data_IF_169477644481
#
_entry.id   IF_169477644481
#
_cell.length_a   1.000
_cell.length_b   1.000
_cell.length_c   1.000
_cell.angle_alpha   90.00
_cell.angle_beta   90.00
_cell.angle_gamma   90.00
#
_symmetry.space_group_name_H-M   'P 1'
#
loop_
_entity.id
_entity.type
_entity.pdbx_description
1 polymer ?
#
# COMPACT_ATOMS: atom_id res chain seq x y z
N UNK A 1 -10.34 -32.89 56.78
CA UNK A 1 -10.69 -33.98 56.86
C UNK A 1 -11.65 -34.40 55.69
N UNK A 2 -11.59 -35.48 54.72
CA UNK A 2 -12.03 -36.45 53.72
C UNK A 2 -11.64 -35.83 52.50
N UNK A 3 -10.71 -37.02 52.24
CA UNK A 3 -10.43 -37.83 50.77
C UNK A 3 -11.45 -38.41 50.58
N UNK A 4 -11.86 -38.15 48.93
CA UNK A 4 -11.99 -39.50 47.73
C UNK A 4 -12.27 -38.80 46.66
N UNK A 5 -11.18 -39.65 45.37
CA UNK A 5 -10.65 -40.67 45.26
C UNK A 5 -10.72 -40.42 43.39
N UNK A 6 -9.47 -41.37 43.32
CA UNK A 6 -8.83 -41.89 41.96
C UNK A 6 -10.48 -42.37 40.74
N UNK A 7 -10.22 -42.48 39.48
CA UNK A 7 -10.77 -43.26 38.90
C UNK A 7 -10.66 -42.54 36.97
N UNK A 8 -9.33 -43.84 37.12
CA UNK A 8 -8.50 -43.86 35.82
C UNK A 8 -9.26 -44.99 34.87
N UNK A 9 -9.88 -44.40 33.64
CA UNK A 9 -10.13 -45.65 33.01
C UNK A 9 -9.01 -45.02 31.26
N UNK A 10 -8.39 -46.36 31.22
CA UNK A 10 -7.45 -46.74 30.11
C UNK A 10 -8.53 -47.47 29.05
N UNK A 11 -8.12 -47.77 27.56
CA UNK A 11 -8.85 -48.31 27.02
C UNK A 11 -7.65 -47.68 25.55
N UNK A 12 -6.97 -48.62 25.52
CA UNK A 12 -6.33 -50.00 24.77
C UNK A 12 -6.95 -49.53 22.95
N UNK A 13 -5.61 -49.57 22.42
CA UNK A 13 -5.24 -49.97 21.11
C UNK A 13 -5.98 -50.71 20.25
N UNK A 14 -6.62 -50.16 19.13
CA UNK A 14 -6.55 -51.07 17.98
C UNK A 14 -5.78 -50.51 16.83
N UNK A 15 -4.53 -50.71 16.26
CA UNK A 15 -3.84 -50.57 14.92
C UNK A 15 -4.53 -51.75 13.83
N UNK A 16 -5.09 -50.69 12.72
CA UNK A 16 -4.58 -51.63 11.31
C UNK A 16 -4.31 -50.29 10.40
N UNK A 17 -3.30 -51.48 9.78
CA UNK A 17 -2.39 -51.17 8.90
C UNK A 17 -2.72 -51.93 7.76
N UNK A 18 -3.25 -51.55 6.55
CA UNK A 18 -2.88 -52.11 5.23
C UNK A 18 -2.23 -50.92 4.45
N UNK A 19 -1.38 -51.86 3.35
CA UNK A 19 -0.28 -51.34 2.70
C UNK A 19 -1.63 -51.69 1.38
N UNK A 20 -0.39 -51.06 0.18
CA UNK A 20 -0.81 -50.94 -1.30
C UNK A 20 -1.81 -50.53 -1.90
N UNK A 21 -1.43 -49.07 -3.20
CA UNK A 21 -1.08 -49.57 -4.03
C UNK A 21 -0.81 -48.45 -5.10
N UNK A 22 0.09 -48.90 -5.92
CA UNK A 22 0.47 -47.56 -6.86
C UNK A 22 -0.05 -47.61 -8.26
N UNK A 23 -0.38 -46.38 -8.80
CA UNK A 23 -0.45 -46.23 -10.16
C UNK A 23 -0.20 -44.66 -10.58
N UNK A 24 0.67 -44.30 -10.84
CA UNK A 24 0.32 -43.26 -11.50
C UNK A 24 0.05 -43.80 -13.54
N UNK A 25 -0.93 -43.01 -13.84
CA UNK A 25 -0.75 -42.88 -15.62
C UNK A 25 -0.86 -41.43 -15.47
N UNK A 26 -0.21 -40.84 -16.29
CA UNK A 26 -0.30 -40.45 -17.69
C UNK A 26 0.84 -39.59 -18.29
N UNK A 27 1.85 -40.24 -19.07
CA UNK A 27 2.54 -39.02 -20.49
C UNK A 27 1.72 -39.65 -21.68
N UNK A 28 1.34 -38.19 -21.91
CA UNK A 28 0.66 -38.46 -23.26
C UNK A 28 2.01 -37.97 -24.09
N UNK A 29 2.61 -38.84 -25.23
CA UNK A 29 3.69 -38.78 -26.05
C UNK A 29 2.61 -38.30 -27.51
N UNK A 30 2.95 -36.93 -27.87
CA UNK A 30 2.73 -36.88 -29.08
C UNK A 30 3.02 -37.58 -30.49
N UNK A 31 2.61 -38.50 -31.46
CA UNK A 31 2.42 -38.70 -32.54
C UNK A 31 1.58 -38.57 -33.48
N UNK A 32 1.71 -37.89 -34.83
CA UNK A 32 1.02 -38.16 -35.89
C UNK A 32 2.20 -37.76 -36.54
N UNK A 33 3.03 -38.42 -37.62
CA UNK A 33 2.99 -38.23 -38.70
C UNK A 33 2.19 -38.82 -39.82
N UNK A 34 1.95 -38.03 -40.94
CA UNK A 34 1.31 -37.88 -42.39
C UNK A 34 1.85 -36.85 -43.30
N UNK A 35 2.85 -37.59 -43.89
CA UNK A 35 3.30 -38.09 -45.10
C UNK A 35 2.34 -37.25 -46.68
N UNK A 36 3.76 -37.02 -46.76
CA UNK A 36 4.28 -36.99 -48.25
C UNK A 36 3.32 -37.18 -49.58
N UNK A 37 3.08 -35.81 -50.20
CA UNK A 37 2.72 -35.68 -51.49
C UNK A 37 3.76 -34.69 -52.85
N UNK A 38 4.51 -36.02 -53.14
CA UNK A 38 5.06 -35.46 -54.22
C UNK A 38 4.70 -35.41 -55.73
N UNK A 39 4.91 -33.92 -56.19
CA UNK A 39 4.71 -33.65 -57.51
C UNK A 39 6.08 -33.62 -58.77
N UNK A 40 6.18 -34.01 -59.53
CA UNK A 40 7.20 -34.31 -60.64
C UNK A 40 7.40 -33.39 -61.31
N UNK A 41 8.72 -33.43 -61.82
CA UNK A 41 9.21 -31.99 -62.74
C UNK A 41 9.12 -32.51 -64.37
N UNK A 42 8.58 -31.34 -64.98
CA UNK A 42 8.91 -31.83 -66.51
C UNK A 42 9.12 -30.25 -66.38
N UNK A 43 10.10 -30.65 -67.61
CA UNK A 43 11.15 -29.50 -68.16
C UNK A 43 10.46 -28.29 -69.21
N UNK A 44 11.05 -27.39 -69.38
CA UNK A 44 11.16 -26.18 -70.26
C UNK A 44 11.70 -26.31 -71.38
N UNK A 45 10.51 -25.40 -72.34
CA UNK A 45 11.35 -24.93 -73.75
C UNK A 45 11.96 -23.78 -73.56
N UNK A 46 13.33 -23.72 -74.34
CA UNK A 46 14.22 -22.41 -74.67
C UNK A 46 13.69 -21.92 -75.46
N UNK A 47 13.84 -20.17 -75.26
CA UNK A 47 13.66 -19.70 -75.81
C UNK A 47 15.06 -18.44 -76.31
N UNK A 48 15.34 -17.96 -77.52
CA UNK A 48 16.56 -17.48 -78.29
C UNK A 48 16.47 -16.16 -77.34
N UNK A 49 17.87 -15.59 -77.39
CA UNK A 49 17.83 -14.17 -76.91
C UNK A 49 17.87 -13.20 -78.04
N UNK A 50 16.93 -12.21 -77.78
CA UNK A 50 17.15 -10.97 -78.58
C UNK A 50 18.03 -9.77 -77.80
N UNK A 51 19.02 -9.52 -77.86
CA UNK A 51 20.24 -8.71 -77.23
C UNK A 51 19.14 -7.46 -77.57
N UNK A 52 18.96 -6.40 -77.08
CA UNK A 52 18.50 -4.72 -77.11
C UNK A 52 19.15 -4.31 -75.97
N UNK A 53 19.51 -3.13 -76.67
CA UNK A 53 21.32 -2.31 -75.82
C UNK A 53 20.39 -1.56 -74.97
N UNK A 54 21.46 -1.55 -73.42
CA UNK A 54 20.73 -0.81 -72.31
C UNK A 54 21.28 0.46 -72.22
N UNK A 55 20.27 1.05 -72.01
CA UNK A 55 20.72 2.49 -71.77
C UNK A 55 21.47 2.81 -70.61
N UNK A 56 22.25 3.40 -70.12
CA UNK A 56 23.34 3.69 -69.61
C UNK A 56 22.83 4.23 -68.06
N UNK A 57 23.05 3.83 -67.01
CA UNK A 57 22.62 4.47 -65.38
C UNK A 57 22.75 5.61 -65.30
N UNK A 58 21.93 6.86 -65.67
CA UNK A 58 21.58 7.88 -64.97
C UNK A 58 22.16 7.75 -63.46
N UNK A 59 22.48 8.46 -62.85
CA UNK A 59 22.86 8.70 -61.14
C UNK A 59 22.31 9.41 -61.06
N UNK A 60 21.02 9.18 -60.28
CA UNK A 60 19.83 9.67 -59.79
C UNK A 60 20.59 10.20 -58.04
N UNK A 61 21.20 11.62 -57.92
CA UNK A 61 21.81 12.25 -57.08
C UNK A 61 20.86 11.58 -55.31
N UNK A 62 20.88 10.77 -54.97
CA UNK A 62 20.29 10.20 -53.81
C UNK A 62 20.26 11.20 -52.99
N UNK A 63 19.21 12.09 -52.79
CA UNK A 63 18.49 13.08 -51.89
C UNK A 63 18.34 12.05 -50.04
N UNK A 64 19.39 12.66 -49.35
CA UNK A 64 19.19 11.96 -48.35
C UNK A 64 18.12 12.82 -47.31
N UNK A 65 17.07 11.79 -47.25
CA UNK A 65 16.20 11.99 -46.28
C UNK A 65 16.68 12.22 -44.89
N UNK A 66 16.43 13.79 -44.43
CA UNK A 66 16.85 13.84 -43.05
C UNK A 66 16.62 13.00 -42.13
N UNK A 67 17.74 12.59 -40.97
CA UNK A 67 17.00 11.34 -40.23
C UNK A 67 16.68 12.41 -39.51
N UNK A 68 15.02 11.79 -38.68
CA UNK A 68 14.44 12.49 -38.09
C UNK A 68 15.19 12.84 -36.89
N UNK A 69 15.79 14.02 -36.14
CA UNK A 69 15.93 14.38 -35.11
C UNK A 69 15.63 13.28 -33.99
N UNK A 70 16.02 12.73 -33.00
CA UNK A 70 15.24 12.47 -31.81
C UNK A 70 14.84 13.25 -30.83
N UNK A 71 13.26 12.84 -31.03
CA UNK A 71 12.17 14.05 -30.57
C UNK A 71 12.34 13.65 -28.84
N UNK A 72 12.84 14.81 -28.11
CA UNK A 72 13.40 14.00 -26.78
C UNK A 72 12.33 14.32 -25.73
N UNK A 73 11.94 13.47 -25.10
CA UNK A 73 11.23 13.21 -24.19
C UNK A 73 10.54 14.72 -23.27
N UNK A 74 9.59 15.04 -23.58
CA UNK A 74 9.34 16.45 -22.44
C UNK A 74 9.85 16.30 -21.37
N UNK A 75 8.68 15.14 -20.68
CA UNK A 75 9.26 14.67 -19.63
C UNK A 75 10.05 14.28 -18.48
N UNK A 76 11.66 14.00 -19.73
CA UNK A 76 12.76 13.29 -19.15
C UNK A 76 13.89 15.03 -18.16
N UNK A 77 13.70 14.47 -16.98
CA UNK A 77 14.63 14.68 -15.64
C UNK A 77 16.02 15.23 -16.22
N UNK A 78 16.75 16.04 -15.26
CA UNK A 78 17.97 16.75 -15.13
C UNK A 78 18.77 15.42 -14.62
N UNK A 79 19.95 14.90 -15.23
CA UNK A 79 20.99 14.21 -14.40
C UNK A 79 21.18 14.42 -13.21
N UNK A 80 21.11 13.15 -12.33
CA UNK A 80 20.70 12.90 -11.13
C UNK A 80 19.36 13.55 -10.36
N UNK A 81 18.30 13.52 -11.37
CA UNK A 81 17.06 13.37 -10.53
C UNK A 81 15.96 12.25 -11.31
N UNK A 82 15.11 12.13 -10.36
CA UNK A 82 14.09 11.33 -10.48
C UNK A 82 12.37 11.49 -10.22
N UNK A 83 11.68 11.49 -10.69
CA UNK A 83 10.03 11.29 -10.07
C UNK A 83 10.10 10.51 -8.85
N UNK A 84 9.62 11.13 -7.55
CA UNK A 84 9.16 10.22 -6.14
C UNK A 84 8.37 9.33 -6.68
N UNK A 85 8.49 7.96 -5.78
CA UNK A 85 7.78 6.71 -5.95
C UNK A 85 6.19 7.08 -4.92
N UNK A 86 6.51 8.13 -3.70
CA UNK A 86 5.05 8.94 -3.13
C UNK A 86 4.84 9.98 -3.38
N UNK A 87 5.10 10.95 -4.47
CA UNK A 87 4.47 12.04 -4.72
C UNK A 87 4.58 12.01 -6.22
N UNK A 88 5.06 11.77 -6.82
CA UNK A 88 5.27 11.87 -8.71
C UNK A 88 6.13 13.46 -8.56
N UNK A 89 6.35 13.66 -8.09
CA UNK A 89 7.09 15.13 -8.14
C UNK A 89 8.65 14.83 -8.62
N UNK A 90 9.40 15.48 -9.27
CA UNK A 90 10.89 15.40 -9.19
C UNK A 90 11.77 15.78 -7.57
N UNK A 91 12.56 14.82 -7.97
CA UNK A 91 13.29 14.37 -6.35
C UNK A 91 14.93 14.42 -6.80
N UNK A 92 15.77 14.62 -6.04
CA UNK A 92 17.17 14.25 -6.35
C UNK A 92 17.29 12.68 -6.19
N UNK A 93 18.16 11.56 -7.10
CA UNK A 93 18.25 10.46 -7.04
C UNK A 93 18.31 10.00 -5.89
N UNK A 94 19.15 10.71 -5.07
CA UNK A 94 19.89 10.17 -4.02
C UNK A 94 18.43 10.42 -2.80
N UNK A 95 17.31 11.10 -3.08
CA UNK A 95 16.51 11.43 -1.96
C UNK A 95 15.09 9.93 -2.70
N UNK A 96 14.97 10.14 -3.83
CA UNK A 96 14.02 8.86 -4.08
C UNK A 96 14.55 7.81 -4.13
N UNK A 97 15.39 7.36 -3.54
CA UNK A 97 15.90 5.79 -3.85
C UNK A 97 16.18 5.80 -2.54
N UNK A 98 16.09 6.12 -1.52
CA UNK A 98 15.63 6.41 0.20
C UNK A 98 14.65 5.79 0.18
N UNK A 99 14.58 4.59 1.14
CA UNK A 99 13.37 3.97 2.06
C UNK A 99 12.71 5.01 2.57
N UNK A 100 11.39 5.61 2.98
CA UNK A 100 10.48 6.08 3.53
C UNK A 100 10.45 5.68 5.32
N UNK A 101 10.10 6.57 5.58
CA UNK A 101 10.27 6.15 7.52
C UNK A 101 8.64 6.19 7.25
N UNK A 102 7.95 5.00 7.86
CA UNK A 102 6.31 4.91 8.35
C UNK A 102 6.12 4.74 9.62
N UNK A 103 5.66 6.01 10.24
CA UNK A 103 5.66 6.17 11.33
C UNK A 103 4.27 6.10 12.09
N UNK A 104 3.96 5.25 13.06
CA UNK A 104 2.23 5.10 13.42
C UNK A 104 1.87 6.23 14.53
N UNK A 105 1.18 6.87 14.11
CA UNK A 105 0.52 8.31 14.08
C UNK A 105 -1.08 7.92 14.86
N UNK A 106 -1.08 8.02 16.45
CA UNK A 106 -2.38 8.41 17.09
C UNK A 106 -3.63 9.36 16.70
N UNK A 107 -5.02 8.97 16.10
CA UNK A 107 -5.99 9.62 16.05
C UNK A 107 -7.08 9.61 16.54
N UNK A 108 -7.09 9.82 17.85
CA UNK A 108 -8.10 9.23 18.79
C UNK A 108 -7.86 11.35 19.58
N UNK A 109 -8.86 11.69 19.81
CA UNK A 109 -9.46 13.24 19.67
C UNK A 109 -8.28 13.53 20.91
N UNK A 110 -7.90 13.04 22.21
CA UNK A 110 -7.09 13.49 22.92
C UNK A 110 -5.66 13.78 22.04
N UNK A 111 -5.18 12.89 21.05
CA UNK A 111 -4.35 12.99 20.63
C UNK A 111 -4.35 14.27 19.82
N UNK A 112 -4.80 15.08 19.29
CA UNK A 112 -5.37 16.22 18.22
C UNK A 112 -4.91 17.33 18.97
N UNK A 113 -4.21 18.20 18.28
CA UNK A 113 -3.49 18.21 16.99
C UNK A 113 -1.93 17.94 17.26
N UNK A 114 -2.08 16.72 15.89
CA UNK A 114 -0.67 16.24 15.97
C UNK A 114 0.50 16.77 15.63
N UNK A 115 1.72 16.27 15.48
CA UNK A 115 2.56 17.27 15.22
C UNK A 115 3.26 16.68 14.42
N UNK A 116 4.12 17.51 13.41
CA UNK A 116 4.81 16.85 11.94
C UNK A 116 3.95 16.06 10.81
N UNK A 117 3.06 16.28 10.84
CA UNK A 117 1.97 14.91 10.15
C UNK A 117 1.98 16.05 9.14
N UNK A 118 1.84 16.98 9.27
CA UNK A 118 1.98 18.07 7.96
C UNK A 118 2.99 17.69 6.60
N UNK A 119 4.29 17.67 7.22
CA UNK A 119 5.09 16.91 6.21
C UNK A 119 5.13 15.72 5.64
N UNK A 120 4.21 14.56 5.79
CA UNK A 120 4.32 13.58 5.41
C UNK A 120 3.66 13.36 4.10
N UNK A 121 4.57 12.54 3.18
CA UNK A 121 4.17 12.77 1.39
C UNK A 121 2.85 11.77 1.63
N UNK A 122 2.72 10.44 2.08
CA UNK A 122 1.81 9.65 2.21
C UNK A 122 0.98 9.54 3.22
N UNK A 123 -0.14 9.58 3.69
CA UNK A 123 -0.76 9.11 4.85
C UNK A 123 -1.81 7.81 4.85
N UNK A 124 -1.71 6.87 5.17
CA UNK A 124 -2.63 5.64 5.78
C UNK A 124 -3.46 6.14 6.84
N UNK A 125 -4.99 5.83 7.06
CA UNK A 125 -5.73 5.40 7.84
C UNK A 125 -6.59 4.28 7.73
N UNK A 126 -6.68 4.00 9.12
CA UNK A 126 -7.84 2.80 8.85
C UNK A 126 -8.16 2.55 10.59
N UNK A 127 -9.24 1.97 10.70
CA UNK A 127 -9.54 0.69 12.01
C UNK A 127 -8.97 0.39 12.78
N UNK A 128 -8.89 0.53 13.94
CA UNK A 128 -8.45 -0.29 14.67
C UNK A 128 -9.49 -0.81 16.09
N UNK A 129 -8.79 -1.19 17.57
CA UNK A 129 -10.10 -1.52 18.23
C UNK A 129 -11.20 -0.48 18.53
N UNK A 130 -12.51 -1.03 18.54
CA UNK A 130 -13.34 -0.06 18.92
C UNK A 130 -13.82 1.04 17.79
N UNK A 131 -13.83 0.41 16.57
CA UNK A 131 -13.99 1.18 15.24
C UNK A 131 -12.95 2.47 15.53
N UNK A 132 -12.15 2.54 16.60
CA UNK A 132 -11.56 3.99 16.59
C UNK A 132 -10.11 3.83 14.87
N UNK A 133 -9.86 5.08 14.62
CA UNK A 133 -8.47 5.28 13.97
C UNK A 133 -7.51 5.10 14.20
N UNK A 134 -6.12 4.57 12.99
CA UNK A 134 -4.92 5.17 13.47
C UNK A 134 -4.78 5.81 11.86
N UNK A 135 -3.11 6.48 11.99
CA UNK A 135 -3.10 6.88 10.94
C UNK A 135 -1.71 6.27 10.78
N UNK A 136 -0.98 6.16 9.12
CA UNK A 136 0.78 5.88 9.11
C UNK A 136 0.72 6.89 8.22
N UNK A 137 1.90 7.33 9.22
CA UNK A 137 2.15 8.96 8.57
C UNK A 137 3.71 8.70 7.68
N UNK A 138 4.03 8.62 6.57
CA UNK A 138 5.00 8.27 5.75
C UNK A 138 5.82 9.39 4.83
N UNK A 139 6.92 9.59 5.47
CA UNK A 139 8.39 10.77 5.65
C UNK A 139 9.01 9.81 4.59
N UNK A 140 9.49 10.50 3.06
CA UNK A 140 10.29 10.48 2.59
C UNK A 140 12.07 10.66 3.10
N UNK A 141 12.15 11.80 3.73
CA UNK A 141 13.00 12.32 4.86
C UNK A 141 12.68 12.63 5.63
N UNK A 142 12.23 12.24 7.32
CA UNK A 142 12.36 12.98 7.93
C UNK A 142 13.61 14.13 9.11
N UNK A 143 14.52 14.18 8.63
CA UNK A 143 15.30 15.21 9.16
C UNK A 143 14.82 15.99 9.10
N UNK A 144 15.46 17.01 10.90
CA UNK A 144 15.16 18.13 10.84
C UNK A 144 13.57 18.61 11.68
N UNK A 145 12.33 17.11 11.18
CA UNK A 145 11.46 17.10 12.21
C UNK A 145 11.64 16.99 13.37
N UNK A 146 11.69 17.73 14.73
CA UNK A 146 11.65 18.07 15.65
C UNK A 146 10.79 16.86 16.71
N UNK A 147 9.57 16.88 16.20
CA UNK A 147 8.64 15.96 17.01
C UNK A 147 7.29 15.70 15.82
N UNK A 148 7.32 14.42 16.01
CA UNK A 148 6.01 13.61 14.80
C UNK A 148 5.25 12.82 16.37
N UNK A 149 4.31 12.44 16.14
CA UNK A 149 3.33 12.10 16.47
C UNK A 149 2.02 12.70 17.00
N UNK A 150 1.52 12.34 18.14
CA UNK A 150 1.41 11.06 19.12
C UNK A 150 1.78 9.50 18.15
N UNK A 151 3.15 9.19 18.52
CA UNK A 151 3.16 7.93 18.37
C UNK A 151 2.34 6.29 18.62
N UNK A 152 1.89 5.74 18.48
CA UNK A 152 0.86 4.49 18.94
C UNK A 152 1.81 2.99 18.58
N UNK A 153 0.79 2.52 18.50
CA UNK A 153 1.18 1.15 18.79
C UNK A 153 0.95 0.39 17.06
N UNK A 154 1.59 -0.55 16.71
CA UNK A 154 1.49 -0.98 15.57
C UNK A 154 0.56 -2.00 15.56
N UNK A 155 -0.10 -2.33 14.38
CA UNK A 155 -0.99 -3.31 14.04
C UNK A 155 -0.16 -4.21 12.84
N UNK A 156 -1.30 -5.12 12.78
CA UNK A 156 -0.36 -6.12 12.05
C UNK A 156 -0.28 -6.07 10.08
N UNK A 157 -1.92 -5.67 10.27
CA UNK A 157 -1.93 -5.14 9.02
C UNK A 157 -1.31 -3.79 8.76
N UNK A 158 -1.06 -2.91 9.21
CA UNK A 158 -0.01 -1.70 8.79
C UNK A 158 1.55 -1.99 8.15
N UNK A 159 1.71 -3.18 8.76
CA UNK A 159 3.24 -3.63 8.41
C UNK A 159 2.46 -4.07 6.72
N UNK A 160 1.37 -4.04 6.22
CA UNK A 160 1.52 -4.51 4.92
C UNK A 160 1.56 -2.99 4.33
N UNK A 161 1.04 -2.23 4.89
CA UNK A 161 1.15 -0.39 4.18
C UNK A 161 2.73 0.16 4.40
N UNK A 162 3.40 -0.71 5.15
CA UNK A 162 4.93 -0.39 5.14
C UNK A 162 5.69 -1.24 4.28
N UNK A 163 5.13 -2.46 3.87
CA UNK A 163 5.31 -2.77 2.24
C UNK A 163 5.50 -2.76 1.09
N UNK A 164 4.42 -1.91 1.19
CA UNK A 164 3.82 -1.42 -0.09
C UNK A 164 4.59 0.12 -0.36
N UNK A 165 5.09 0.50 0.99
CA UNK A 165 5.93 1.76 0.99
C UNK A 165 7.57 1.45 0.63
N UNK A 166 8.02 0.19 0.95
CA UNK A 166 9.39 -0.71 1.34
C UNK A 166 10.01 0.02 2.63
N UNK A 167 9.01 0.87 3.16
CA UNK A 167 9.66 1.81 4.45
C UNK A 167 10.06 1.30 5.26
N UNK A 168 10.63 1.96 6.16
CA UNK A 168 11.36 1.57 8.05
C UNK A 168 9.97 2.11 8.65
N UNK A 169 9.44 1.11 9.01
CA UNK A 169 8.52 0.63 9.99
C UNK A 169 8.55 1.64 11.68
N UNK A 170 8.00 2.69 11.93
CA UNK A 170 8.15 3.10 13.28
C UNK A 170 7.26 3.02 13.90
N UNK A 171 7.43 2.66 15.03
CA UNK A 171 5.96 2.52 15.99
C UNK A 171 6.20 2.68 17.87
N UNK A 172 5.02 3.05 18.85
CA UNK A 172 5.58 2.77 19.79
C UNK A 172 4.68 1.77 20.60
N UNK A 173 4.83 0.75 20.82
CA UNK A 173 4.47 -0.53 21.16
C UNK A 173 3.70 -1.24 19.95
N UNK A 174 3.22 -2.43 20.53
CA UNK A 174 2.17 -3.14 19.29
C UNK A 174 1.19 -4.05 19.77
N UNK A 175 0.27 -4.49 19.22
CA UNK A 175 -0.66 -5.83 19.54
C UNK A 175 0.11 -6.63 19.65
N UNK A 176 -0.24 -7.52 20.12
CA UNK A 176 0.24 -9.53 20.30
C UNK A 176 0.61 -9.75 18.93
N UNK A 177 -0.01 -9.62 18.00
CA UNK A 177 -0.25 -9.77 16.89
C UNK A 177 0.25 -8.93 15.86
N UNK A 178 1.12 -7.62 15.65
CA UNK A 178 1.91 -6.96 14.65
C UNK A 178 3.17 -7.92 16.04
N UNK A 179 3.53 -7.93 16.80
CA UNK A 179 5.08 -8.86 17.19
C UNK A 179 5.01 -10.20 16.28
N UNK A 180 3.97 -10.80 16.70
CA UNK A 180 3.98 -12.21 15.99
C UNK A 180 4.55 -11.92 14.45
N UNK A 181 3.52 -10.90 13.62
CA UNK A 181 4.21 -10.70 12.31
C UNK A 181 5.45 -10.53 12.25
N UNK A 182 6.26 -9.61 13.09
CA UNK A 182 7.40 -9.12 12.91
C UNK A 182 7.91 -9.94 12.83
N UNK A 183 7.63 -11.03 13.89
CA UNK A 183 9.02 -12.66 13.88
C UNK A 183 8.79 -13.02 12.77
N UNK A 184 7.95 -13.48 12.29
CA UNK A 184 7.59 -14.19 10.98
C UNK A 184 8.12 -13.86 9.63
N UNK A 185 8.00 -12.72 9.67
CA UNK A 185 8.52 -11.71 8.25
C UNK A 185 9.93 -11.44 8.66
N UNK A 186 10.51 -11.55 9.67
CA UNK A 186 11.78 -11.38 10.16
C UNK A 186 12.16 -9.63 9.83
N UNK A 187 10.97 -9.27 10.30
CA UNK A 187 10.98 -7.60 10.30
C UNK A 187 11.41 -6.53 11.62
N UNK A 188 12.55 -5.74 10.81
CA UNK A 188 13.49 -5.32 12.07
C UNK A 188 12.54 -4.12 12.19
N UNK A 189 12.29 -3.59 13.34
CA UNK A 189 11.09 -1.92 13.09
C UNK A 189 12.07 -0.82 14.42
N UNK A 190 11.32 0.31 14.13
CA UNK A 190 11.82 0.88 15.27
C UNK A 190 10.61 1.06 16.51
N UNK A 191 10.68 0.36 17.23
CA UNK A 191 9.96 0.44 18.53
C UNK A 191 10.44 1.46 19.39
N UNK A 192 9.69 2.42 19.66
CA UNK A 192 10.03 3.95 20.55
C UNK A 192 9.46 3.50 21.79
N UNK A 193 9.05 1.99 22.33
CA UNK A 193 9.40 1.68 23.97
C UNK A 193 10.37 1.52 24.24
N UNK A 194 11.41 0.68 23.39
CA UNK A 194 12.79 0.74 23.57
C UNK A 194 13.80 1.91 23.72
N UNK A 195 13.28 2.92 23.13
CA UNK A 195 14.18 4.13 23.01
C UNK A 195 13.24 5.22 24.05
N UNK A 196 12.42 5.03 24.40
CA UNK A 196 11.62 5.91 25.66
C UNK A 196 12.47 7.29 26.54
N UNK A 197 12.34 8.12 26.00
CA UNK A 197 13.60 9.13 26.98
C UNK A 197 14.82 9.45 26.57
N UNK A 198 15.08 8.65 25.36
CA UNK A 198 16.66 8.88 24.58
C UNK A 198 16.86 10.09 23.65
N UNK A 199 15.43 11.11 23.83
CA UNK A 199 15.55 11.75 22.35
C UNK A 199 15.20 11.59 21.07
N UNK A 200 15.56 10.47 20.96
CA UNK A 200 14.69 10.19 19.88
C UNK A 200 13.47 9.59 19.85
N UNK A 201 13.31 9.21 20.76
CA UNK A 201 11.50 8.96 21.19
C UNK A 201 11.41 9.52 22.84
N UNK A 202 10.61 10.48 22.80
CA UNK A 202 10.27 11.23 24.23
C UNK A 202 9.12 11.57 24.36
N UNK A 203 8.43 11.76 25.76
CA UNK A 203 7.11 11.88 26.44
C UNK A 203 7.17 13.58 27.23
N UNK A 204 5.84 14.23 26.21
CA UNK A 204 5.22 15.83 26.58
C UNK A 204 4.58 15.54 28.11
N UNK A 205 5.04 16.76 28.42
CA UNK A 205 3.65 16.65 30.11
C UNK A 205 2.61 17.65 29.50
N UNK A 206 2.23 18.05 28.43
CA UNK A 206 0.93 18.71 27.86
C UNK A 206 -0.21 17.71 27.41
N UNK A 207 0.07 16.27 27.71
CA UNK A 207 -0.95 15.50 27.39
C UNK A 207 -0.88 14.40 28.28
N UNK A 208 -1.54 13.18 28.71
CA UNK A 208 -1.22 12.17 29.38
C UNK A 208 -1.37 11.08 28.75
N UNK A 209 -0.18 10.22 29.39
CA UNK A 209 -0.33 8.63 28.37
C UNK A 209 -1.41 8.38 28.11
N UNK A 210 -1.63 7.18 27.01
CA UNK A 210 -0.69 7.12 26.26
C UNK A 210 -0.74 8.16 24.92
N UNK A 211 -1.13 9.62 25.34
CA UNK A 211 -1.54 10.66 23.88
C UNK A 211 -0.15 11.31 23.90
N UNK A 212 0.69 11.34 24.39
CA UNK A 212 1.92 11.70 24.43
C UNK A 212 3.48 11.61 24.36
N UNK A 213 3.43 10.21 23.78
CA UNK A 213 4.78 10.07 23.06
C UNK A 213 5.18 10.37 21.66
N UNK A 214 6.52 11.20 21.52
CA UNK A 214 6.24 11.39 20.33
C UNK A 214 7.98 10.83 19.45
N UNK A 215 8.34 11.06 18.24
CA UNK A 215 9.34 10.51 18.00
C UNK A 215 10.41 12.01 17.08
N UNK A 216 11.16 12.17 17.48
CA UNK A 216 12.51 13.31 16.64
C UNK A 216 13.07 12.68 15.11
N UNK A 217 12.56 13.33 14.05
CA UNK A 217 13.09 12.39 13.04
C UNK A 217 14.81 12.06 12.97
N UNK A 218 15.88 13.24 13.37
CA UNK A 218 16.95 12.83 13.58
C UNK A 218 16.88 11.84 14.15
N UNK A 219 16.29 11.72 15.25
CA UNK A 219 16.25 10.28 15.90
C UNK A 219 16.08 8.83 15.43
N UNK A 220 14.81 8.92 14.56
CA UNK A 220 14.70 7.80 13.25
C UNK A 220 15.79 7.29 12.84
N UNK A 221 16.49 8.35 12.13
CA UNK A 221 17.88 8.06 11.27
C UNK A 221 19.09 7.69 12.08
N UNK A 222 19.15 7.94 13.56
CA UNK A 222 19.96 7.89 13.57
C UNK A 222 19.95 6.34 14.70
N UNK A 223 18.42 6.21 15.01
CA UNK A 223 18.29 4.41 15.55
C UNK A 223 18.53 3.48 14.34
N UNK A 224 17.84 3.96 12.82
CA UNK A 224 18.06 3.24 11.55
C UNK A 224 19.09 2.79 11.24
N UNK A 225 20.14 3.84 11.54
CA UNK A 225 21.82 3.63 11.53
C UNK A 225 22.22 3.00 12.24
N UNK A 226 21.83 2.64 13.57
CA UNK A 226 22.45 2.28 14.82
C UNK A 226 21.68 0.54 14.94
N UNK A 227 20.98 0.12 13.97
CA UNK A 227 20.22 -1.19 13.92
C UNK A 227 20.91 -1.51 12.42
N UNK A 228 21.35 -1.05 11.88
CA UNK A 228 21.97 -1.16 10.48
C UNK A 228 20.98 -1.96 9.58
N UNK A 229 19.62 -0.72 10.00
CA UNK A 229 18.50 -1.13 8.71
C UNK A 229 19.05 -0.39 7.16
N UNK A 230 18.98 -1.41 6.31
CA UNK A 230 18.92 -0.79 4.75
C UNK A 230 17.78 0.34 4.73
N UNK A 231 18.84 1.36 4.29
CA UNK A 231 17.99 2.99 3.63
C UNK A 231 17.88 3.17 2.53
N UNK A 232 18.21 1.89 1.56
CA UNK A 232 17.61 1.92 0.24
C UNK A 232 16.41 1.07 0.01
N UNK A 233 15.86 1.39 -1.12
CA UNK A 233 14.79 0.33 -1.44
C UNK A 233 15.24 -0.62 -1.89
N UNK A 234 14.69 -1.99 -2.07
CA UNK A 234 14.47 -3.57 -2.70
C UNK A 234 14.73 -3.09 -3.91
N UNK A 235 15.33 -4.08 -4.79
CA UNK A 235 16.14 -4.23 -5.83
C UNK A 235 14.75 -4.46 -6.65
N UNK A 236 14.07 -3.35 -7.77
CA UNK A 236 13.14 -3.60 -8.74
C UNK A 236 11.61 -2.55 -7.90
N UNK A 237 11.79 -2.39 -6.99
CA UNK A 237 10.99 -1.09 -6.18
C UNK A 237 10.65 -0.23 -7.36
N UNK A 238 9.06 0.02 -7.54
CA UNK A 238 9.11 1.04 -7.91
C UNK A 238 7.83 1.76 -7.97
N UNK A 239 7.69 1.54 -6.46
CA UNK A 239 6.35 2.26 -5.46
C UNK A 239 4.73 1.90 -5.99
N UNK A 240 3.91 2.16 -5.08
CA UNK A 240 2.35 1.45 -5.88
C UNK A 240 1.61 2.19 -6.65
N UNK A 241 2.09 3.32 -6.82
CA UNK A 241 1.39 4.46 -7.84
C UNK A 241 2.41 4.82 -9.28
N UNK A 242 1.47 5.26 -9.98
CA UNK A 242 1.64 5.31 -11.43
C UNK A 242 1.04 6.87 -11.72
N UNK A 243 1.71 7.62 -11.93
CA UNK A 243 1.69 9.30 -11.82
C UNK A 243 1.90 9.39 -13.13
N UNK A 244 0.90 10.72 -13.48
CA UNK A 244 0.76 11.85 -14.60
C UNK A 244 1.92 12.33 -14.10
N UNK A 245 2.69 13.11 -15.87
CA UNK A 245 3.51 14.35 -15.64
C UNK A 245 3.56 15.37 -15.16
N UNK A 246 2.09 15.70 -15.16
CA UNK A 246 1.51 16.81 -14.79
C UNK A 246 -0.30 16.55 -14.35
N UNK A 247 -0.14 17.73 -13.37
CA UNK A 247 -1.62 17.31 -13.11
C UNK A 247 -2.60 17.66 -14.03
N UNK A 248 -3.72 16.43 -13.70
CA UNK A 248 -4.41 15.93 -15.06
C UNK A 248 -5.95 15.26 -14.39
N UNK A 249 -6.76 16.93 -14.57
CA UNK A 249 -8.52 16.61 -14.09
C UNK A 249 -9.28 15.20 -14.29
N UNK A 250 -9.63 14.83 -13.64
CA UNK A 250 -10.96 13.79 -14.12
C UNK A 250 -12.13 14.31 -15.10
N UNK A 251 -11.91 13.77 -16.27
CA UNK A 251 -12.56 14.05 -17.34
C UNK A 251 -14.27 13.92 -16.67
N UNK A 252 -15.03 14.64 -16.86
CA UNK A 252 -16.48 14.42 -17.03
C UNK A 252 -17.04 13.29 -17.70
N UNK A 253 -17.64 11.96 -17.31
CA UNK A 253 -18.05 11.08 -17.58
C UNK A 253 -19.37 10.20 -17.04
N UNK A 254 -18.82 8.90 -17.47
CA UNK A 254 -20.13 7.46 -16.97
C UNK A 254 -18.96 7.23 -15.49
N UNK A 255 -19.28 6.91 -14.13
CA UNK A 255 -18.69 6.94 -13.29
C UNK A 255 -17.87 7.69 -12.48
N UNK A 256 -17.93 9.11 -12.87
CA UNK A 256 -16.95 10.08 -12.21
C UNK A 256 -18.40 11.12 -11.14
N UNK A 257 -18.00 11.56 -10.36
CA UNK A 257 -18.88 12.13 -9.40
C UNK A 257 -18.33 13.50 -8.88
N UNK A 258 -18.71 14.42 -8.92
CA UNK A 258 -18.72 15.45 -7.91
C UNK A 258 -18.40 15.65 -6.65
N UNK A 259 -17.12 15.81 -6.48
CA UNK A 259 -16.55 15.82 -5.47
C UNK A 259 -15.71 16.94 -4.37
N UNK A 260 -16.79 17.93 -4.53
CA UNK A 260 -16.25 19.46 -3.61
C UNK A 260 -15.92 19.22 -2.05
N UNK A 261 -16.73 18.45 -1.60
CA UNK A 261 -16.64 17.39 0.04
C UNK A 261 -17.03 15.81 0.35
N UNK A 262 -16.14 15.17 0.57
CA UNK A 262 -16.01 13.95 0.85
C UNK A 262 -16.03 13.67 1.96
N UNK A 263 -16.75 12.66 2.71
CA UNK A 263 -17.63 12.33 3.79
C UNK A 263 -16.77 10.76 3.70
N UNK A 264 -16.43 10.76 4.79
CA UNK A 264 -15.58 9.11 5.16
C UNK A 264 -16.20 8.65 6.30
N UNK A 265 -16.86 7.06 6.32
CA UNK A 265 -17.53 6.29 6.89
C UNK A 265 -17.08 5.81 8.47
N UNK A 266 -15.98 6.97 9.45
CA UNK A 266 -15.70 6.35 10.16
C UNK A 266 -16.34 7.13 11.43
N UNK A 267 -17.26 6.31 12.44
CA UNK A 267 -17.74 7.14 13.73
C UNK A 267 -17.31 7.97 14.85
N UNK A 268 -16.02 7.49 15.26
CA UNK A 268 -15.35 8.17 16.47
C UNK A 268 -14.93 10.01 15.44
N UNK A 269 -14.35 9.73 14.50
CA UNK A 269 -13.61 10.97 14.35
C UNK A 269 -13.65 11.79 13.32
N UNK A 270 -15.09 10.77 12.71
CA UNK A 270 -16.12 11.51 11.09
C UNK A 270 -15.10 12.23 9.92
N UNK A 271 -14.11 11.69 9.68
CA UNK A 271 -13.57 12.80 9.03
C UNK A 271 -14.22 13.32 7.44
N UNK A 272 -13.99 14.60 7.51
CA UNK A 272 -14.22 14.57 5.56
C UNK A 272 -13.05 15.43 5.02
N UNK A 273 -13.20 15.80 3.80
CA UNK A 273 -12.65 16.74 3.01
C UNK A 273 -13.19 17.58 2.22
N UNK A 274 -12.95 18.36 2.37
CA UNK A 274 -13.14 19.64 1.27
C UNK A 274 -12.40 20.35 0.17
N UNK A 275 -12.62 20.24 -0.94
CA UNK A 275 -11.53 21.10 -2.19
C UNK A 275 -11.30 22.18 -2.08
N UNK A 276 -10.74 22.87 -2.48
CA UNK A 276 -10.16 24.23 -2.68
C UNK A 276 -9.26 24.28 -4.28
N UNK A 277 -10.12 24.92 -5.06
CA UNK A 277 -9.74 25.09 -6.20
C UNK A 277 -8.81 25.94 -7.06
N UNK A 278 -8.33 26.88 -5.42
CA UNK A 278 -7.52 27.68 -5.64
C UNK A 278 -6.07 27.01 -5.62
N UNK A 279 -5.69 25.82 -5.08
CA UNK A 279 -4.83 25.48 -4.86
C UNK A 279 -4.82 23.64 -5.33
N UNK A 280 -5.97 23.45 -5.58
CA UNK A 280 -6.30 21.64 -6.48
C UNK A 280 -5.99 20.97 -5.10
N UNK A 281 -6.28 21.36 -3.90
CA UNK A 281 -6.06 20.70 -3.28
C UNK A 281 -7.19 19.66 -2.00
N UNK A 282 -7.19 18.60 -1.42
CA UNK A 282 -7.80 18.40 -0.10
C UNK A 282 -7.80 18.61 0.87
N UNK A 283 -8.52 19.47 1.47
CA UNK A 283 -8.39 20.34 2.96
C UNK A 283 -8.96 19.08 4.42
N UNK A 284 -8.42 17.81 5.17
CA UNK A 284 -8.52 17.59 5.99
C UNK A 284 -9.37 17.91 7.67
N UNK A 285 -10.73 17.44 7.46
CA UNK A 285 -11.46 17.75 8.85
C UNK A 285 -11.36 16.53 9.68
N UNK A 286 -11.31 16.71 11.58
CA UNK A 286 -11.81 15.50 11.60
C UNK A 286 -12.46 15.69 13.09
N UNK A 287 -13.37 15.51 13.60
CA UNK A 287 -13.74 16.03 15.14
C UNK A 287 -14.34 17.07 15.05
N UNK A 288 -15.24 17.45 13.84
CA UNK A 288 -15.93 18.70 13.31
C UNK A 288 -14.81 19.94 13.07
N UNK A 289 -13.52 19.94 13.36
CA UNK A 289 -12.29 21.01 13.25
C UNK A 289 -11.55 20.60 12.22
N UNK A 290 -10.68 21.73 11.40
CA UNK A 290 -9.85 21.35 10.50
C UNK A 290 -9.02 20.42 11.59
N UNK A 291 -8.02 19.05 10.52
CA UNK A 291 -6.94 18.64 11.12
C UNK A 291 -6.25 19.46 11.02
N UNK A 292 -5.19 19.84 11.79
CA UNK A 292 -3.96 20.96 11.76
C UNK A 292 -2.69 20.38 12.48
N UNK A 293 -1.60 21.02 11.83
CA UNK A 293 -0.13 20.03 12.46
C UNK A 293 0.26 21.15 13.74
N UNK A 294 0.13 20.94 15.06
CA UNK A 294 0.42 21.32 16.20
C UNK A 294 1.96 21.77 15.73
N UNK A 295 2.86 21.75 15.13
CA UNK A 295 4.33 22.15 15.03
C UNK A 295 4.24 23.64 14.30
N UNK A 296 3.50 23.54 12.86
CA UNK A 296 3.38 24.91 12.27
C UNK A 296 2.09 25.38 11.80
N UNK A 297 0.88 24.57 12.15
CA UNK A 297 -0.41 25.46 12.22
C UNK A 297 -0.90 24.82 10.52
N UNK A 298 -0.21 24.41 10.00
CA UNK A 298 -0.57 24.03 8.81
C UNK A 298 -1.78 23.19 8.70
N UNK A 299 -2.93 22.94 8.29
CA UNK A 299 -4.21 21.89 8.18
C UNK A 299 -3.46 21.13 6.73
N UNK A 300 -3.85 19.97 7.22
CA UNK A 300 -3.36 18.48 6.44
C UNK A 300 -4.39 18.56 5.35
N UNK A 301 -3.46 18.75 3.84
CA UNK A 301 -4.32 18.74 2.60
C UNK A 301 -3.48 17.50 1.66
N UNK A 302 -4.12 17.15 0.79
CA UNK A 302 -4.00 16.33 -0.26
C UNK A 302 -4.02 16.44 -1.62
N UNK A 303 -3.32 16.10 -2.55
CA UNK A 303 -3.68 16.32 -4.02
C UNK A 303 -4.74 14.92 -4.33
N UNK A 304 -4.55 14.22 -3.94
CA UNK A 304 -5.32 12.53 -4.00
C UNK A 304 -5.88 11.98 -3.12
N UNK A 305 -7.05 11.62 -2.82
CA UNK A 305 -7.34 10.77 -1.35
C UNK A 305 -7.72 9.46 -2.35
N UNK A 306 -7.71 8.55 -1.78
CA UNK A 306 -8.05 7.21 -1.60
C UNK A 306 -8.75 6.42 -0.82
N UNK A 307 -9.90 5.46 -1.71
CA UNK A 307 -10.61 4.85 -0.20
C UNK A 307 -10.99 3.44 -0.72
N UNK A 308 -10.30 2.33 -0.30
CA UNK A 308 -9.98 0.93 -0.64
C UNK A 308 -11.18 0.48 0.50
N UNK A 309 -12.27 -0.22 -0.13
CA UNK A 309 -13.30 -1.13 0.37
C UNK A 309 -12.50 -2.42 0.93
N UNK A 310 -12.72 -2.46 2.05
CA UNK A 310 -11.73 -3.96 2.50
C UNK A 310 -12.83 -4.37 3.66
N UNK A 311 -13.07 -6.20 3.29
CA UNK A 311 -13.53 -6.55 4.64
C UNK A 311 -12.43 -6.72 5.51
N UNK A 312 -13.23 -6.34 6.81
CA UNK A 312 -13.05 -6.55 8.29
C UNK A 312 -13.73 -7.20 9.26
N UNK A 313 -12.88 -7.89 9.96
CA UNK A 313 -13.41 -8.73 11.27
C UNK A 313 -12.04 -8.56 12.61
N UNK A 314 -13.27 -8.65 13.79
CA UNK A 314 -12.93 -8.75 15.13
C UNK A 314 -11.87 -10.08 14.94
N UNK A 315 -10.79 -10.24 15.59
CA UNK A 315 -9.96 -11.65 15.84
C UNK A 315 -9.33 -12.15 17.14
N UNK A 316 -10.05 -10.99 18.16
CA UNK A 316 -9.89 -11.08 19.55
C UNK A 316 -11.12 -10.91 20.60
N UNK A 317 -11.18 -11.09 21.64
CA UNK A 317 -12.26 -10.57 22.63
C UNK A 317 -11.80 -9.62 22.85
N UNK A 318 -10.58 -8.57 22.77
CA UNK A 318 -9.76 -7.51 22.91
C UNK A 318 -10.52 -6.31 22.09
N UNK A 319 -11.46 -6.96 21.06
CA UNK A 319 -11.76 -6.50 19.83
C UNK A 319 -10.44 -5.73 19.16
N UNK A 320 -9.38 -6.35 18.45
CA UNK A 320 -8.46 -6.59 17.69
C UNK A 320 -8.80 -6.82 16.49
N UNK A 321 -8.87 -6.50 15.37
CA UNK A 321 -9.08 -6.13 13.61
C UNK A 321 -8.14 -6.66 13.19
N UNK A 322 -8.45 -7.17 12.08
CA UNK A 322 -7.66 -8.03 10.89
C UNK A 322 -8.37 -7.51 10.00
N UNK A 323 -7.47 -7.44 8.59
CA UNK A 323 -8.13 -6.36 7.16
C UNK A 323 -7.98 -7.37 5.93
N UNK A 324 -8.70 -7.85 5.11
CA UNK A 324 -8.41 -8.50 4.07
C UNK A 324 -7.76 -7.87 3.08
N UNK A 325 -6.41 -7.79 3.00
CA UNK A 325 -5.76 -7.35 2.29
C UNK A 325 -5.18 -7.61 0.55
N UNK A 326 -5.13 -9.07 0.77
CA UNK A 326 -4.84 -9.74 -0.32
C UNK A 326 -5.66 -10.65 -1.03
N UNK A 327 -6.17 -9.55 -1.94
CA UNK A 327 -7.28 -9.13 -2.58
C UNK A 327 -7.59 -8.82 -3.51
N UNK A 328 -8.90 -8.74 -4.49
CA UNK A 328 -9.18 -7.49 -5.10
C UNK A 328 -10.15 -6.77 -4.81
N UNK A 329 -10.37 -5.69 -4.74
CA UNK A 329 -11.62 -4.94 -3.85
C UNK A 329 -11.84 -3.68 -4.96
N UNK A 330 -12.66 -3.18 -4.40
CA UNK A 330 -13.43 -1.84 -5.21
C UNK A 330 -13.01 -0.73 -4.47
N UNK A 331 -12.47 0.54 -5.26
CA UNK A 331 -12.24 1.92 -4.47
C UNK A 331 -12.27 3.15 -5.10
N UNK A 332 -12.25 4.19 -4.19
CA UNK A 332 -12.58 5.55 -5.14
C UNK A 332 -11.32 5.99 -5.28
N UNK A 333 -11.03 6.65 -6.16
CA UNK A 333 -9.66 7.79 -6.56
C UNK A 333 -10.23 9.23 -6.82
N UNK A 334 -10.08 9.98 -5.93
CA UNK A 334 -10.56 11.33 -5.65
C UNK A 334 -9.17 12.06 -6.01
N UNK A 335 -9.34 13.20 -6.66
CA UNK A 335 -8.51 14.32 -7.08
C UNK A 335 -9.46 15.54 -7.83
N UNK A 336 -8.92 16.98 -8.14
CA UNK A 336 -9.60 17.81 -8.44
C UNK A 336 -10.93 18.15 -8.27
N UNK A 337 -11.44 18.00 -7.45
CA UNK A 337 -12.89 18.12 -6.94
C UNK A 337 -13.52 17.13 -7.71
N UNK A 338 -13.36 15.88 -8.26
CA UNK A 338 -13.85 14.21 -8.34
C UNK A 338 -13.62 13.43 -8.27
N UNK A 339 -14.10 12.25 -7.93
CA UNK A 339 -14.16 11.36 -7.98
C UNK A 339 -14.47 10.23 -8.63
N UNK A 340 -13.87 8.96 -9.02
CA UNK A 340 -14.24 7.69 -9.45
C UNK A 340 -13.68 6.75 -9.10
N UNK A 341 -14.65 5.54 -9.65
CA UNK A 341 -14.51 3.91 -9.18
C UNK A 341 -12.72 3.80 -9.72
N UNK A 342 -12.46 2.80 -9.08
CA UNK A 342 -11.26 1.83 -9.22
C UNK A 342 -11.51 1.23 -8.74
N UNK A 343 -10.46 0.25 -9.11
CA UNK A 343 -9.87 -1.20 -8.57
C UNK A 343 -8.48 -1.36 -7.95
N UNK A 344 -8.37 -1.44 -6.38
CA UNK A 344 -7.29 -2.20 -6.15
C UNK A 344 -6.86 -3.57 -6.44
N UNK A 345 -5.42 -3.72 -5.99
CA UNK A 345 -5.45 -5.42 -5.92
C UNK A 345 -3.89 -5.66 -5.41
N UNK A 346 -3.97 -6.62 -4.71
CA UNK A 346 -2.67 -7.21 -3.59
C UNK A 346 -3.01 -8.20 -3.79
N UNK A 347 -1.91 -8.94 -4.42
CA UNK A 347 -1.85 -10.30 -4.82
C UNK A 347 -1.21 -11.19 -3.62
N UNK A 348 -0.26 -10.56 -2.49
CA UNK A 348 0.00 -11.10 -1.46
C UNK A 348 0.69 -10.10 -0.80
N UNK A 349 1.77 -10.95 0.28
CA UNK A 349 2.60 -10.05 1.59
C UNK A 349 3.58 -9.59 1.02
N UNK A 350 4.43 -9.97 -0.36
CA UNK A 350 5.57 -10.14 -0.91
C UNK A 350 5.79 -8.80 -2.28
N UNK A 351 3.94 -8.51 -2.57
CA UNK A 351 3.20 -7.72 -3.46
C UNK A 351 2.91 -6.51 -2.76
N UNK A 352 3.34 -5.68 -4.58
CA UNK A 352 3.00 -4.02 -3.68
C UNK A 352 0.99 -3.57 -3.89
N UNK A 353 0.97 -3.23 -3.47
CA UNK A 353 -0.68 -3.23 -3.90
C UNK A 353 -0.60 -1.47 -5.16
N UNK A 354 -1.58 -2.05 -6.26
CA UNK A 354 -1.52 -1.11 -7.64
C UNK A 354 -3.19 -1.20 -7.38
N UNK A 355 -3.43 -0.38 -8.48
CA UNK A 355 -4.57 0.69 -9.14
C UNK A 355 -5.13 0.19 -10.18
N UNK A 356 -6.08 -0.32 -10.51
CA UNK A 356 -6.99 0.13 -12.17
C UNK A 356 -8.13 1.20 -12.32
N UNK A 357 -8.09 1.43 -13.38
CA UNK A 357 -9.53 2.17 -13.55
C UNK A 357 -10.34 1.05 -14.04
N UNK A 358 -11.50 1.44 -14.47
CA UNK A 358 -13.11 0.15 -14.66
C UNK A 358 -13.17 -0.57 -15.99
N UNK A 359 -11.46 -0.02 -17.06
CA UNK A 359 -11.25 -0.80 -17.87
C UNK A 359 -10.18 -1.49 -17.43
N UNK A 360 -9.57 -2.17 -16.60
CA UNK A 360 -8.24 -2.62 -16.07
C UNK A 360 -7.36 -1.66 -16.23
N UNK A 361 -6.92 -0.42 -17.11
CA UNK A 361 -5.62 0.03 -17.43
C UNK A 361 -5.05 0.01 -15.73
N UNK A 362 -3.85 0.19 -15.99
CA UNK A 362 -3.23 1.32 -14.42
C UNK A 362 -3.67 2.70 -14.61
N UNK A 363 -4.57 2.94 -13.10
CA UNK A 363 -4.87 4.14 -12.36
C UNK A 363 -3.67 4.67 -12.32
N UNK A 364 -2.99 6.52 -13.32
CA UNK A 364 -2.34 7.12 -12.92
C UNK A 364 -3.33 8.17 -11.98
N UNK A 365 -2.51 8.89 -10.96
CA UNK A 365 -2.62 9.57 -9.84
C UNK A 365 -1.78 11.16 -10.44
N UNK A 366 -2.42 11.76 -9.71
CA UNK A 366 -1.68 13.38 -9.87
C UNK A 366 -0.37 13.36 -9.25
N UNK A 367 0.40 14.21 -9.56
CA UNK A 367 1.79 14.77 -8.72
C UNK A 367 0.89 15.31 -7.53
N UNK A 368 1.90 14.95 -6.24
CA UNK A 368 1.47 15.49 -5.31
C UNK A 368 0.66 14.40 -3.82
N UNK A 369 0.96 14.51 -2.43
CA UNK A 369 0.86 14.49 -1.54
C UNK A 369 -0.76 13.51 -1.76
N UNK A 370 -0.65 12.00 -1.22
CA UNK A 370 -2.03 11.22 -1.26
C UNK A 370 -2.24 10.61 0.03
N UNK A 371 -3.66 10.52 0.36
CA UNK A 371 -4.01 9.69 1.85
C UNK A 371 -4.53 8.50 1.37
N UNK A 372 -4.12 7.60 1.55
CA UNK A 372 -5.01 6.37 1.52
C UNK A 372 -6.00 5.79 2.57
N UNK A 373 -7.14 5.51 2.69
CA UNK A 373 -8.00 5.78 3.80
C UNK A 373 -9.10 3.65 3.77
N UNK A 374 -9.08 3.13 4.39
CA UNK A 374 -9.45 1.93 4.53
C UNK A 374 -10.43 1.74 5.15
N UNK A 375 -11.51 1.35 4.29
CA UNK A 375 -13.25 1.81 4.98
C UNK A 375 -13.72 -0.08 4.88
N UNK A 376 -14.36 -0.47 6.07
CA UNK A 376 -15.60 -1.91 5.44
C UNK A 376 -15.95 -2.33 4.57
N UNK A 377 -16.11 -3.33 3.97
CA UNK A 377 -17.15 -3.26 2.36
C UNK A 377 -18.23 -3.18 2.97
N UNK A 378 -19.30 -2.44 2.42
CA UNK A 378 -20.94 -1.91 2.33
C UNK A 378 -20.44 -0.74 3.30
N UNK A 379 -19.72 0.08 3.53
CA UNK A 379 -19.72 1.42 3.80
C UNK A 379 -19.90 1.82 2.39
N UNK A 380 -20.51 3.08 2.63
CA UNK A 380 -21.13 4.65 1.52
C UNK A 380 -19.83 6.12 2.06
N UNK A 381 -19.17 5.91 1.40
CA UNK A 381 -18.33 7.17 1.20
C UNK A 381 -19.68 7.92 0.68
N UNK A 382 -19.81 9.39 0.92
CA UNK A 382 -20.90 10.04 0.18
C UNK A 382 -20.04 11.60 -0.04
N UNK A 383 -20.77 12.49 -0.68
CA UNK A 383 -20.32 13.74 -1.16
C UNK A 383 -21.41 14.50 -1.01
N UNK A 384 -20.76 16.09 -0.58
CA UNK A 384 -21.46 17.03 -0.31
C UNK A 384 -22.03 17.18 1.51
N UNK A 385 -23.37 17.40 1.71
CA UNK A 385 -23.82 17.42 2.49
C UNK A 385 -24.63 15.60 3.25
N UNK A 386 -24.46 14.50 2.42
CA UNK A 386 -24.91 13.59 2.58
C UNK A 386 -24.10 12.65 3.67
N UNK A 387 -24.84 12.50 4.57
CA UNK A 387 -24.14 11.67 5.33
C UNK A 387 -24.08 10.33 4.97
N UNK A 388 -22.24 9.86 5.65
CA UNK A 388 -21.69 8.68 4.87
C UNK A 388 -22.48 7.51 5.76
N UNK A 389 -22.58 6.00 5.20
CA UNK A 389 -22.23 5.09 6.12
C UNK A 389 -21.82 3.86 6.34
N UNK A 390 -21.38 3.34 7.51
CA UNK A 390 -20.26 2.35 7.80
C UNK A 390 -20.76 1.13 7.58
N UNK A 391 -19.89 0.83 6.75
CA UNK A 391 -20.42 -1.10 6.98
C UNK A 391 -19.99 -1.75 7.84
N UNK A 392 -20.12 -2.83 8.08
CA UNK A 392 -20.46 -3.96 8.66
C UNK A 392 -18.76 -4.38 9.19
N UNK A 393 -18.57 -4.59 10.58
CA UNK A 393 -17.39 -5.23 10.83
C UNK A 393 -17.44 -6.91 11.47
N UNK A 394 -17.09 -7.70 10.46
CA UNK A 394 -17.70 -9.43 11.27
C UNK A 394 -16.58 -9.63 12.52
N UNK A 395 -18.30 -9.87 13.28
CA UNK A 395 -17.49 -10.37 14.82
C UNK A 395 -17.66 -12.01 14.58
N UNK A 396 -17.00 -12.63 14.33
CA UNK A 396 -17.37 -13.55 13.55
C UNK A 396 -16.11 -14.45 13.09
N UNK A 397 -14.94 -13.87 13.78
CA UNK A 397 -13.67 -14.62 14.01
C UNK A 397 -13.06 -13.82 12.88
N UNK A 398 -11.55 -14.81 13.03
CA UNK A 398 -10.89 -14.49 11.76
C UNK A 398 -10.87 -14.20 10.36
N UNK A 399 -10.84 -13.62 9.70
CA UNK A 399 -10.34 -13.73 8.17
C UNK A 399 -9.52 -13.76 7.69
N UNK A 400 -9.87 -15.05 6.81
CA UNK A 400 -8.83 -15.70 6.11
C UNK A 400 -7.99 -15.15 4.82
N UNK A 401 -6.61 -14.83 4.86
CA UNK A 401 -5.97 -13.84 4.08
C UNK A 401 -6.18 -14.83 2.71
N UNK A 402 -6.09 -14.52 1.62
CA UNK A 402 -6.51 -15.70 0.22
C UNK A 402 -4.69 -15.93 0.42
N UNK A 403 -4.18 -16.87 -0.02
CA UNK A 403 -2.42 -17.68 0.34
C UNK A 403 -2.11 -17.73 1.44
N UNK A 404 -2.60 -17.48 2.44
CA UNK A 404 -2.18 -17.87 4.17
C UNK A 404 -2.00 -18.90 4.02
N UNK A 405 -1.00 -19.54 4.76
CA UNK A 405 -1.73 -21.32 5.20
C UNK A 405 -2.27 -21.13 6.37
N UNK A 406 -2.88 -21.46 6.78
CA UNK A 406 -3.59 -21.31 8.08
C UNK A 406 -2.83 -22.21 9.19
N UNK A 407 -2.08 -23.39 8.69
CA UNK A 407 -1.38 -23.68 9.99
C UNK A 407 -0.51 -23.09 10.94
N UNK A 408 -0.02 -21.37 10.28
CA UNK A 408 0.81 -20.56 10.86
C UNK A 408 0.27 -19.93 12.15
N UNK A 409 -1.33 -19.50 11.78
CA UNK A 409 -1.93 -18.56 13.02
C UNK A 409 -2.68 -19.43 14.12
N UNK A 410 -1.41 -20.33 14.69
CA UNK A 410 -1.64 -20.35 16.40
C UNK A 410 -1.48 -19.41 17.06
N UNK A 411 -2.64 -18.85 17.37
CA UNK A 411 -3.17 -17.91 18.70
C UNK A 411 -2.60 -18.46 19.98
N UNK A 412 -1.60 -18.76 20.59
CA UNK A 412 -1.54 -19.11 21.93
C UNK A 412 -1.80 -18.50 22.26
N UNK A 413 -2.83 -18.29 23.50
CA UNK A 413 -3.19 -17.50 24.70
C UNK A 413 -2.55 -16.64 25.52
N UNK A 414 -0.89 -16.91 25.35
CA UNK A 414 0.01 -16.44 26.14
C UNK A 414 1.38 -15.57 25.32
N UNK A 415 0.51 -14.09 25.51
CA UNK A 415 1.55 -12.62 25.27
C UNK A 415 1.18 -12.20 26.23
N UNK A 416 0.95 -12.06 27.61
CA UNK A 416 0.82 -10.78 28.78
C UNK A 416 1.53 -9.46 28.30
N UNK A 417 0.69 -8.49 28.04
CA UNK A 417 0.63 -7.57 27.49
C UNK A 417 1.67 -6.35 28.17
N UNK A 418 2.98 -6.04 27.68
CA UNK A 418 3.53 -5.33 28.22
C UNK A 418 2.86 -3.67 27.34
N UNK A 419 2.04 -2.77 27.90
CA UNK A 419 2.01 -2.01 27.95
C UNK A 419 0.66 -1.02 26.86
N UNK A 420 -0.36 -1.65 27.38
CA UNK A 420 -1.44 -0.67 26.89
C UNK A 420 -1.94 -0.33 28.11
N UNK A 421 -1.05 0.79 29.27
CA UNK A 421 -1.97 1.48 30.40
C UNK A 421 -1.40 2.44 30.69
#
# INVERSE_FOLDING_TARGET
>A
MKKKALTSILCLLASVSMLAGCSNPNQITADSTTALGTVTETPAPTQEETETPTPEPTQEAATETPTPEPTQDPYALPEGQMYSYLTGEPVSTEEGTKKPYCVMINNLQPAVPQSGISQADVMYEAMVEGTITRMLAVFQDPAGIEKIGPCRSARHYFVDFNYDMDGIYCHFGGSPFAFTRFQEDGLTTINGTAYDGSGAFFRTSDREAPHNAYAAGDGLISIASGLGLSTTHRDGYTGIFSFNHEDTPLEDGEGVTEASRVNIPFSWNMPYFEYHADDGLYYRFEYDAPQVDQENGQQLAFKNVIVEYVEQGVISEKGHLDLLLYNVGEGLYITDGKAKNITWVKQGRDQTTYFTDDSGNTQKMNPGKTMIIYVPVGSTVTFGDEQPVIGPVSTAGYIPQPGSDQSSYGYGESAEEAGDS
#
